data_IF_560608133519
#
_entry.id   IF_560608133519
#
_cell.length_a   1.000
_cell.length_b   1.000
_cell.length_c   1.000
_cell.angle_alpha   90.00
_cell.angle_beta   90.00
_cell.angle_gamma   90.00
#
_symmetry.space_group_name_H-M   'P 1'
#
loop_
_entity.id
_entity.type
_entity.pdbx_description
1 polymer ?
#
# COMPACT_ATOMS: atom_id res chain seq x y z
N UNK A 1 -6.25 -32.40 -3.16
CA UNK A 1 -5.36 -31.45 -3.53
C UNK A 1 -5.89 -30.39 -3.86
N UNK A 2 -6.46 -30.44 -4.88
CA UNK A 2 -7.15 -28.63 -5.53
C UNK A 2 -8.35 -28.22 -4.96
N UNK A 3 -9.10 -28.80 -3.95
CA UNK A 3 -10.47 -28.31 -3.53
C UNK A 3 -9.81 -27.40 -2.31
N UNK A 4 -9.26 -27.88 -1.50
CA UNK A 4 -8.51 -27.38 -0.55
C UNK A 4 -7.63 -26.62 -1.01
N UNK A 5 -6.32 -26.13 -1.96
CA UNK A 5 -5.56 -25.27 -2.65
C UNK A 5 -7.09 -23.81 -3.13
N UNK A 6 -7.95 -24.24 -3.80
CA UNK A 6 -9.11 -23.32 -3.84
C UNK A 6 -9.91 -22.73 -2.81
N UNK A 7 -10.11 -23.23 -1.86
CA UNK A 7 -10.28 -22.58 -0.57
C UNK A 7 -9.70 -21.84 -0.21
N UNK A 8 -8.36 -22.30 0.39
CA UNK A 8 -7.08 -21.25 0.62
C UNK A 8 -7.77 -20.13 -0.03
N UNK A 9 -7.36 -20.31 -1.11
CA UNK A 9 -7.40 -18.70 -2.32
C UNK A 9 -8.77 -17.66 -1.82
N UNK A 10 -9.79 -18.63 -1.97
CA UNK A 10 -10.87 -17.96 -1.90
C UNK A 10 -10.94 -17.25 -0.58
N UNK A 11 -10.35 -17.85 0.52
CA UNK A 11 -10.45 -17.53 2.28
C UNK A 11 -9.37 -16.21 2.26
N UNK A 12 -8.27 -16.17 1.55
CA UNK A 12 -7.75 -15.24 0.88
C UNK A 12 -8.52 -14.07 0.60
N UNK A 13 -9.17 -14.64 -0.78
CA UNK A 13 -9.47 -13.32 -1.32
C UNK A 13 -11.06 -12.66 -0.43
N UNK A 14 -11.74 -13.68 0.50
CA UNK A 14 -12.11 -12.79 1.00
C UNK A 14 -11.98 -11.25 2.54
N UNK A 15 -10.49 -11.39 2.54
CA UNK A 15 -10.25 -10.20 2.92
C UNK A 15 -9.26 -9.60 2.25
N UNK A 16 -9.90 -8.05 2.90
CA UNK A 16 -9.14 -7.10 2.68
C UNK A 16 -7.65 -7.02 2.10
N UNK A 17 -7.22 -7.45 2.78
CA UNK A 17 -5.29 -7.52 2.76
C UNK A 17 -4.84 -8.79 2.01
N UNK A 18 -5.82 -9.74 1.56
CA UNK A 18 -5.65 -11.09 1.03
C UNK A 18 -5.96 -10.37 -0.92
N UNK A 19 -7.10 -9.57 -0.83
CA UNK A 19 -7.11 -8.82 -1.97
C UNK A 19 -5.80 -7.86 -2.66
N UNK A 20 -5.29 -7.15 -1.31
CA UNK A 20 -4.19 -6.36 -1.77
C UNK A 20 -2.98 -7.09 -1.95
N UNK A 21 -2.50 -8.22 -1.42
CA UNK A 21 -1.54 -9.14 -1.67
C UNK A 21 -1.48 -9.57 -3.57
N UNK A 22 -2.59 -10.38 -3.73
CA UNK A 22 -2.86 -11.03 -4.89
C UNK A 22 -2.95 -9.57 -6.40
N UNK A 23 -3.46 -8.34 -5.66
CA UNK A 23 -3.29 -7.14 -6.69
C UNK A 23 -2.05 -6.81 -6.82
N UNK A 24 -0.84 -6.82 -5.82
CA UNK A 24 0.59 -6.35 -5.62
C UNK A 24 1.03 -7.76 -6.51
N UNK A 25 0.96 -9.04 -6.11
CA UNK A 25 1.40 -9.96 -7.14
C UNK A 25 1.70 -10.24 -8.98
N UNK A 26 0.14 -9.68 -8.81
CA UNK A 26 -0.19 -9.01 -10.28
C UNK A 26 0.33 -8.39 -10.43
N UNK A 27 0.44 -7.10 -10.16
CA UNK A 27 1.11 -5.55 -10.48
C UNK A 27 2.32 -5.78 -10.71
N UNK A 28 3.55 -6.78 -9.61
CA UNK A 28 4.71 -6.70 -9.77
C UNK A 28 5.16 -7.73 -10.98
N UNK A 29 4.48 -9.08 -10.84
CA UNK A 29 5.09 -9.63 -11.77
C UNK A 29 4.52 -9.65 -13.30
N UNK A 30 3.56 -8.69 -13.43
CA UNK A 30 3.23 -8.52 -14.83
C UNK A 30 4.56 -6.67 -15.41
N UNK A 31 4.82 -6.12 -14.28
CA UNK A 31 5.71 -5.22 -14.48
C UNK A 31 6.89 -5.64 -14.62
N UNK A 32 7.32 -7.26 -14.01
CA UNK A 32 8.63 -7.37 -14.10
C UNK A 32 8.93 -8.33 -15.71
N UNK A 33 7.79 -9.06 -16.12
CA UNK A 33 7.57 -10.03 -17.18
C UNK A 33 7.67 -8.59 -18.81
N UNK A 34 6.98 -7.70 -18.25
CA UNK A 34 6.94 -6.87 -19.33
C UNK A 34 8.33 -6.28 -18.77
N UNK A 35 8.58 -5.73 -18.28
CA UNK A 35 10.20 -4.90 -18.48
C UNK A 35 11.62 -6.27 -19.09
N UNK A 36 10.98 -6.92 -18.67
CA UNK A 36 11.98 -7.80 -19.15
C UNK A 36 11.98 -8.79 -20.73
N UNK A 37 10.75 -8.59 -21.25
CA UNK A 37 10.45 -8.97 -23.06
C UNK A 37 10.76 -8.40 -23.33
N UNK A 38 11.02 -9.10 -24.92
CA UNK A 38 11.41 -8.39 -25.90
C UNK A 38 11.02 -8.32 -26.86
N UNK A 39 9.17 -8.83 -26.71
CA UNK A 39 7.97 -8.14 -27.92
C UNK A 39 7.67 -7.06 -27.29
N UNK A 40 7.96 -6.09 -27.66
CA UNK A 40 7.49 -4.56 -27.55
C UNK A 40 6.02 -4.40 -27.73
N UNK A 41 5.09 -5.29 -28.48
CA UNK A 41 3.80 -5.47 -27.94
C UNK A 41 3.12 -6.21 -26.57
N UNK A 42 3.46 -7.14 -26.32
CA UNK A 42 3.59 -7.78 -25.47
C UNK A 42 4.05 -6.92 -24.11
N UNK A 43 5.45 -6.37 -23.84
CA UNK A 43 5.77 -5.50 -23.03
C UNK A 43 4.73 -4.43 -22.87
N UNK A 44 4.15 -3.88 -24.09
CA UNK A 44 3.57 -2.75 -23.55
C UNK A 44 2.26 -3.07 -22.90
N UNK A 45 1.38 -4.16 -23.66
CA UNK A 45 0.39 -4.86 -22.68
C UNK A 45 0.23 -5.16 -21.03
N UNK A 46 1.67 -5.72 -20.70
CA UNK A 46 1.69 -6.42 -19.63
C UNK A 46 2.14 -4.68 -18.57
N UNK A 47 2.91 -4.02 -18.95
CA UNK A 47 3.37 -2.69 -18.62
C UNK A 47 1.92 -2.06 -17.78
N UNK A 48 0.55 -2.24 -19.36
CA UNK A 48 -0.42 -1.82 -19.13
C UNK A 48 -1.03 -2.08 -17.86
N UNK A 49 -1.31 -3.16 -17.84
CA UNK A 49 -1.67 -3.96 -16.65
C UNK A 49 -1.26 -3.77 -15.66
N UNK A 50 -0.01 -3.64 -15.17
CA UNK A 50 0.51 -3.67 -14.43
C UNK A 50 0.63 -2.18 -13.95
N UNK A 51 -0.02 -1.10 -14.13
CA UNK A 51 -0.42 0.12 -14.09
C UNK A 51 -2.13 0.01 -13.14
N UNK A 52 -2.49 -0.60 -13.91
CA UNK A 52 -4.22 -0.88 -13.73
C UNK A 52 -3.99 -1.34 -12.40
N UNK A 53 -3.44 -2.20 -12.34
CA UNK A 53 -3.33 -3.21 -10.79
C UNK A 53 -2.87 -2.20 -9.51
N UNK A 54 -1.84 -1.61 -10.59
CA UNK A 54 -1.23 -0.40 -9.23
C UNK A 54 -2.23 0.75 -9.19
N UNK A 55 -2.81 1.37 -9.66
CA UNK A 55 -3.96 2.43 -9.57
C UNK A 55 -5.62 2.01 -8.90
N UNK A 56 -5.37 0.84 -8.99
CA UNK A 56 -6.77 0.05 -8.66
C UNK A 56 -6.50 -0.39 -6.79
N UNK A 57 -4.57 -0.59 -6.46
CA UNK A 57 -4.50 -0.48 -4.93
C UNK A 57 -4.16 1.11 -4.46
N UNK A 58 -4.22 2.08 -5.31
CA UNK A 58 -4.17 3.07 -4.69
C UNK A 58 -5.55 3.57 -4.35
N UNK A 59 -6.37 3.30 -5.27
CA UNK A 59 -7.93 3.38 -4.78
C UNK A 59 -8.65 2.53 -3.43
N UNK A 60 -7.69 1.38 -3.83
CA UNK A 60 -8.35 0.63 -2.26
C UNK A 60 -7.99 1.12 -1.19
N UNK A 61 -6.43 1.70 -1.08
CA UNK A 61 -5.84 2.37 0.37
C UNK A 61 -6.74 3.89 0.75
N UNK A 62 -7.55 4.49 -0.27
CA UNK A 62 -8.52 5.30 0.08
C UNK A 62 -9.45 4.72 1.55
N UNK A 63 -9.45 3.59 1.66
CA UNK A 63 -10.06 2.69 2.42
C UNK A 63 -9.48 2.59 4.28
N UNK A 64 -7.79 3.05 3.98
CA UNK A 64 -7.65 2.37 5.35
C UNK A 64 -6.95 3.29 6.24
N UNK A 65 -7.83 4.72 5.91
CA UNK A 65 -7.91 5.82 7.29
C UNK A 65 -8.18 5.32 8.83
N UNK A 66 -8.98 4.99 8.67
CA UNK A 66 -10.47 4.13 9.91
C UNK A 66 -9.46 2.68 10.36
N UNK A 67 -9.28 1.58 9.24
CA UNK A 67 -8.50 0.85 10.07
C UNK A 67 -7.10 1.34 10.56
N UNK A 68 -6.53 1.71 10.17
CA UNK A 68 -4.84 2.47 10.82
C UNK A 68 -5.46 3.23 11.91
N UNK A 69 -6.83 3.96 12.49
CA UNK A 69 -7.18 4.55 13.78
C UNK A 69 -7.73 3.60 14.75
N UNK A 70 -7.94 2.30 14.38
CA UNK A 70 -8.59 1.19 15.13
C UNK A 70 -7.36 0.78 15.50
N UNK A 71 -6.25 0.09 14.86
CA UNK A 71 -5.21 -0.32 14.84
C UNK A 71 -4.09 0.45 15.90
N UNK A 72 -3.98 1.77 15.64
CA UNK A 72 -3.63 3.29 16.52
C UNK A 72 -4.21 2.86 18.24
N UNK A 73 -5.17 2.40 18.00
CA UNK A 73 -6.26 2.40 19.29
C UNK A 73 -5.53 1.50 20.64
N UNK A 74 -5.78 -0.01 19.76
CA UNK A 74 -5.36 -0.78 19.89
C UNK A 74 -4.12 -1.19 20.52
N UNK A 75 -2.59 -0.71 19.57
CA UNK A 75 -1.53 -0.68 19.46
C UNK A 75 -1.49 0.39 21.40
N UNK A 76 -1.90 1.28 21.28
CA UNK A 76 -1.96 2.27 22.34
C UNK A 76 -0.18 2.86 22.74
N UNK A 77 0.11 2.53 23.27
CA UNK A 77 1.78 3.35 23.66
C UNK A 77 2.77 1.71 23.59
N UNK A 78 2.49 0.75 22.93
CA UNK A 78 3.40 -0.44 22.95
C UNK A 78 3.32 -0.77 24.02
N UNK A 79 2.81 -0.74 24.80
CA UNK A 79 2.97 -1.72 26.49
C UNK A 79 2.98 -3.22 26.27
N UNK A 80 2.77 -3.50 24.56
CA UNK A 80 3.27 -5.09 24.23
C UNK A 80 4.21 -5.74 24.38
N UNK A 81 5.43 -4.40 23.62
CA UNK A 81 6.65 -4.80 22.90
C UNK A 81 7.74 -4.85 23.74
N UNK A 82 8.76 -5.71 23.78
CA UNK A 82 9.42 -6.29 24.58
C UNK A 82 10.50 -5.37 25.60
N UNK A 83 10.53 -3.88 24.95
CA UNK A 83 11.13 -2.79 25.13
C UNK A 83 10.98 -1.54 24.85
N UNK A 84 11.09 -0.24 25.91
CA UNK A 84 11.25 0.66 25.69
C UNK A 84 11.12 1.43 24.30
N UNK A 85 12.37 1.20 23.89
CA UNK A 85 13.08 1.68 22.58
C UNK A 85 11.96 1.13 21.55
N UNK A 86 11.53 0.08 21.36
CA UNK A 86 11.04 -0.72 20.32
C UNK A 86 9.17 0.15 20.62
N UNK A 87 8.97 0.01 21.55
CA UNK A 87 7.59 0.74 22.15
C UNK A 87 7.63 2.16 21.61
N UNK A 88 8.91 2.87 21.81
CA UNK A 88 8.69 4.34 21.02
C UNK A 88 8.84 4.43 19.35
N UNK A 89 9.39 3.78 18.72
CA UNK A 89 9.77 3.14 17.34
C UNK A 89 8.63 2.56 16.69
N UNK A 90 7.23 2.10 17.83
CA UNK A 90 6.34 1.45 17.35
C UNK A 90 5.44 2.53 16.82
N UNK A 91 4.90 3.48 18.35
CA UNK A 91 4.33 4.39 18.28
C UNK A 91 4.75 5.43 17.30
N UNK A 92 6.08 6.26 16.96
CA UNK A 92 6.26 6.51 15.93
C UNK A 92 5.91 6.71 14.12
N UNK A 93 6.39 5.44 14.16
CA UNK A 93 5.61 4.56 13.14
C UNK A 93 4.06 4.28 12.85
N UNK A 94 3.71 4.76 13.92
CA UNK A 94 1.75 4.23 13.88
C UNK A 94 1.43 5.84 13.62
N UNK A 95 2.23 6.82 14.37
CA UNK A 95 1.86 8.20 14.05
C UNK A 95 2.10 8.75 12.65
N UNK A 96 3.30 7.84 11.93
CA UNK A 96 3.69 8.36 10.44
C UNK A 96 2.92 7.84 9.74
N UNK A 97 2.11 6.74 9.88
CA UNK A 97 1.33 5.68 9.28
C UNK A 97 -0.29 6.46 9.10
N UNK A 98 -0.66 7.01 10.07
CA UNK A 98 -1.46 7.77 10.71
C UNK A 98 -2.06 9.46 9.52
N UNK A 99 -0.63 9.71 9.36
CA UNK A 99 -0.20 11.31 8.58
C UNK A 99 -0.63 10.57 7.46
N UNK A 100 0.41 9.86 6.75
CA UNK A 100 0.80 9.09 5.74
C UNK A 100 -0.66 8.92 4.92
N UNK A 101 -1.72 8.16 5.31
CA UNK A 101 -2.87 7.92 4.71
C UNK A 101 -4.07 9.00 4.11
N UNK A 102 -3.86 9.98 4.80
CA UNK A 102 -4.47 11.10 4.84
C UNK A 102 -3.66 12.26 3.06
N UNK A 103 -2.23 11.93 3.59
CA UNK A 103 -1.40 12.19 2.52
C UNK A 103 -1.76 11.98 1.40
N UNK A 104 -1.54 10.50 1.09
CA UNK A 104 -1.89 9.66 -0.28
C UNK A 104 -2.97 9.73 -0.57
N UNK A 105 -4.07 9.88 0.56
CA UNK A 105 -5.26 10.22 -0.68
C UNK A 105 -5.17 11.45 -1.05
N UNK A 106 -4.71 12.85 -0.84
CA UNK A 106 -4.75 14.10 -1.47
C UNK A 106 -4.21 13.93 -2.26
N UNK A 107 -3.14 13.05 -2.74
CA UNK A 107 -2.17 12.72 -3.78
C UNK A 107 -3.17 12.02 -4.98
N UNK A 108 -3.46 10.80 -4.49
CA UNK A 108 -5.18 10.64 -5.27
C UNK A 108 -6.00 11.33 -6.26
N UNK A 109 -5.90 12.31 -5.10
CA UNK A 109 -7.22 13.41 -5.52
C UNK A 109 -6.82 14.09 -6.16
N UNK A 110 -5.47 14.70 -6.34
CA UNK A 110 -4.70 15.41 -7.08
C UNK A 110 -4.74 14.80 -8.54
N UNK A 111 -3.99 13.22 -8.46
CA UNK A 111 -3.48 12.62 -9.87
C UNK A 111 -5.03 12.69 -10.85
N UNK A 112 -5.66 12.17 -10.12
CA UNK A 112 -7.31 12.17 -10.60
C UNK A 112 -8.14 13.47 -10.76
N UNK A 113 -7.48 14.66 -10.81
CA UNK A 113 -8.19 16.22 -11.41
C UNK A 113 -9.13 16.53 -10.14
N UNK A 114 -9.39 15.58 -9.19
CA UNK A 114 -11.06 15.82 -8.38
C UNK A 114 -10.08 17.21 -7.25
N UNK A 115 -9.56 18.10 -7.14
CA UNK A 115 -8.79 18.88 -6.49
C UNK A 115 -8.45 19.81 -7.38
N UNK A 116 -8.87 21.10 -7.33
CA UNK A 116 -8.68 22.42 -8.25
C UNK A 116 -7.06 23.01 -7.72
N UNK A 117 -6.26 23.11 -8.03
CA UNK A 117 -4.79 24.33 -7.81
C UNK A 117 -4.01 23.97 -6.72
N UNK A 118 -4.08 22.39 -6.65
CA UNK A 118 -2.75 21.19 -5.91
C UNK A 118 -2.18 20.81 -6.94
N UNK A 119 -0.52 21.08 -6.95
CA UNK A 119 0.37 20.42 -7.90
C UNK A 119 0.79 19.03 -7.38
N UNK A 120 0.10 17.56 -8.34
CA UNK A 120 -0.15 16.57 -8.11
C UNK A 120 1.19 15.92 -7.77
N UNK A 121 2.20 16.48 -8.27
CA UNK A 121 4.19 15.30 -8.39
C UNK A 121 4.44 16.30 -6.85
N UNK A 122 3.88 17.42 -6.28
CA UNK A 122 4.46 17.57 -4.81
C UNK A 122 3.30 16.68 -3.66
N UNK A 123 2.50 16.27 -3.95
CA UNK A 123 1.60 15.68 -3.35
C UNK A 123 2.46 14.09 -3.24
N UNK A 124 2.84 13.76 -4.42
CA UNK A 124 2.73 12.47 -4.82
C UNK A 124 4.57 12.05 -4.54
N UNK A 125 5.31 13.21 -4.51
CA UNK A 125 6.40 13.35 -3.61
C UNK A 125 6.60 13.15 -2.09
N UNK A 126 5.73 13.91 -1.25
CA UNK A 126 5.44 13.77 0.17
C UNK A 126 4.71 12.88 0.07
N UNK A 127 3.95 12.05 -0.65
CA UNK A 127 3.57 10.50 0.36
C UNK A 127 4.94 9.64 -0.26
N UNK A 128 5.66 9.81 -1.06
CA UNK A 128 6.79 8.57 -0.91
C UNK A 128 7.24 8.80 0.07
N UNK A 129 7.77 10.09 0.43
CA UNK A 129 8.79 10.39 1.49
C UNK A 129 8.32 9.70 2.97
N UNK A 130 6.75 9.87 3.12
CA UNK A 130 5.97 9.27 4.02
C UNK A 130 6.19 7.90 3.92
N UNK A 131 6.38 7.16 2.91
CA UNK A 131 6.18 5.83 2.82
C UNK A 131 7.48 5.39 2.84
N UNK A 132 8.27 5.82 2.58
CA UNK A 132 9.74 4.95 2.82
C UNK A 132 10.24 5.59 4.36
N UNK A 133 9.89 6.59 4.73
CA UNK A 133 9.69 7.15 6.93
C UNK A 133 9.52 5.85 7.41
N UNK A 134 7.88 5.51 6.98
CA UNK A 134 7.12 4.06 7.56
C UNK A 134 7.59 2.86 7.30
N UNK A 135 8.18 2.44 6.04
CA UNK A 135 9.30 1.73 5.81
C UNK A 135 10.12 1.19 6.92
N UNK A 136 10.99 2.21 6.59
CA UNK A 136 12.83 2.16 7.85
C UNK A 136 12.38 2.32 9.08
N UNK A 137 11.01 2.79 9.21
CA UNK A 137 10.89 2.54 10.91
C UNK A 137 10.08 0.98 11.09
N UNK A 138 9.76 0.83 10.49
CA UNK A 138 9.03 -0.37 10.61
C UNK A 138 9.88 -1.77 10.15
N UNK A 139 11.38 -1.28 9.67
CA UNK A 139 12.15 -2.15 9.37
C UNK A 139 13.20 -2.19 11.07
N UNK A 140 13.14 -1.26 11.48
CA UNK A 140 13.95 -0.86 12.95
C UNK A 140 13.03 -1.51 14.19
N UNK A 141 11.70 -1.72 13.93
CA UNK A 141 11.11 -2.10 15.02
C UNK A 141 10.70 -3.65 15.09
#
# INVERSE_FOLDING_TARGET
MFIKLLDEICSLLETYKGRDKILRTFCYTTRLIGGLHSNNELSKKLLHFSSIMSDTRATLRLLDDLPMLQYNLQYGLGSEEPDKFMAQLGVLTNVIDQVYYPIEKMAWLAEHKLISGTNSSKWDTVSSICWVLSIYLSLMN
#
